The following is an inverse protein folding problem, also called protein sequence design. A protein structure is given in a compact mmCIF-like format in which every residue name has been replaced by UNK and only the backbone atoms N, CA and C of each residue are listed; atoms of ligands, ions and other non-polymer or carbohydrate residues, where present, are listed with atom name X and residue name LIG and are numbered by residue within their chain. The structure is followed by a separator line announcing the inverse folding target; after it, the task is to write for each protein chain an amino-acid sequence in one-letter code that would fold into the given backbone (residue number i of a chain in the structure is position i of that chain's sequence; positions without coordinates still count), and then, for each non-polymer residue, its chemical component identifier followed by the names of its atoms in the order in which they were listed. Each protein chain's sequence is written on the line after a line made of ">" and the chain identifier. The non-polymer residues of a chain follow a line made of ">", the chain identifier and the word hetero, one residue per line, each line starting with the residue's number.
data_IF_943154335822
#
_entry.id   IF_943154335822
#
_cell.length_a   1.000
_cell.length_b   1.000
_cell.length_c   1.000
_cell.angle_alpha   90.00
_cell.angle_beta   90.00
_cell.angle_gamma   90.00
#
_symmetry.space_group_name_H-M   'P 1'
#
loop_
_entity.id
_entity.type
_entity.pdbx_description
1 polymer ?
#
# COMPACT_ATOMS: atom_id res chain seq x y z
N UNK A 1 -9.87 -7.10 36.53
CA UNK A 1 -9.72 -8.05 35.22
C UNK A 1 -8.85 -7.63 34.14
N UNK A 2 -7.86 -8.72 33.69
CA UNK A 2 -6.90 -8.25 32.85
C UNK A 2 -7.53 -8.33 31.37
N UNK A 3 -7.56 -7.83 30.39
CA UNK A 3 -8.14 -7.76 29.09
C UNK A 3 -7.58 -8.29 27.94
N UNK A 4 -8.11 -9.85 27.49
CA UNK A 4 -7.05 -10.67 26.62
C UNK A 4 -7.33 -10.07 24.95
N UNK A 5 -6.76 -9.54 24.73
CA UNK A 5 -6.93 -8.64 23.46
C UNK A 5 -6.46 -9.74 22.11
N UNK A 6 -7.33 -10.07 21.10
CA UNK A 6 -6.99 -11.00 19.82
C UNK A 6 -7.11 -10.55 18.99
N UNK A 7 -7.55 -9.06 18.29
CA UNK A 7 -8.01 -8.66 17.26
C UNK A 7 -6.56 -7.53 16.76
N UNK A 8 -5.62 -8.37 16.46
CA UNK A 8 -4.03 -7.65 16.42
C UNK A 8 -4.03 -7.40 14.74
N UNK A 9 -4.97 -7.76 13.67
CA UNK A 9 -5.29 -7.36 13.05
C UNK A 9 -6.13 -6.24 12.30
N UNK A 10 -6.90 -5.41 13.52
CA UNK A 10 -7.83 -4.11 13.46
C UNK A 10 -6.46 -3.32 14.30
N UNK A 11 -5.97 -3.36 15.11
CA UNK A 11 -5.05 -2.70 15.81
C UNK A 11 -4.24 -2.92 16.88
N UNK A 12 -3.09 -2.57 17.58
CA UNK A 12 -2.26 -2.99 18.00
C UNK A 12 -1.72 -1.36 18.77
N UNK A 13 -1.61 -2.39 20.68
CA UNK A 13 -0.84 -0.83 21.28
C UNK A 13 0.81 -0.48 20.30
N UNK A 14 1.28 0.88 20.62
CA UNK A 14 2.44 1.45 20.23
C UNK A 14 3.44 0.70 20.83
N UNK A 15 4.34 0.60 20.36
CA UNK A 15 5.33 -0.32 21.30
C UNK A 15 6.21 1.00 21.92
N UNK A 16 6.46 0.28 23.24
CA UNK A 16 7.13 1.66 24.66
C UNK A 16 8.22 1.97 23.57
N UNK A 17 9.08 1.56 22.85
CA UNK A 17 10.36 2.44 22.10
C UNK A 17 9.98 3.04 21.10
N UNK A 18 8.80 2.44 20.75
CA UNK A 18 7.90 3.62 19.50
C UNK A 18 7.77 4.81 20.22
N UNK A 19 6.86 4.80 21.41
CA UNK A 19 6.10 5.59 21.70
C UNK A 19 7.59 6.80 22.50
N UNK A 20 8.23 5.96 23.06
CA UNK A 20 9.26 7.20 23.89
C UNK A 20 9.99 7.85 22.49
N UNK A 21 10.02 7.05 21.40
CA UNK A 21 10.98 8.62 20.46
C UNK A 21 9.89 8.80 19.80
N UNK A 22 8.75 8.48 20.09
CA UNK A 22 7.94 9.67 19.81
C UNK A 22 7.42 11.11 20.55
N UNK A 23 7.83 10.94 21.70
CA UNK A 23 7.29 11.96 22.93
C UNK A 23 8.07 13.12 22.72
N UNK A 24 9.49 13.05 21.96
CA UNK A 24 10.30 14.50 21.65
C UNK A 24 9.61 15.84 20.64
N UNK A 25 8.77 14.98 19.81
CA UNK A 25 8.16 15.84 18.48
C UNK A 25 7.01 16.00 18.81
N UNK A 26 6.33 15.99 20.33
CA UNK A 26 4.93 16.58 20.54
C UNK A 26 5.85 17.91 21.31
N UNK A 27 6.64 17.66 22.25
CA UNK A 27 7.24 18.61 22.89
C UNK A 27 8.25 19.31 22.78
N UNK A 28 9.17 19.16 22.23
CA UNK A 28 10.98 19.62 21.81
C UNK A 28 10.61 20.33 20.38
N UNK A 29 10.49 19.11 19.64
CA UNK A 29 10.75 18.95 18.28
C UNK A 29 9.26 19.14 17.25
N UNK A 30 8.57 20.09 17.57
CA UNK A 30 7.47 20.62 16.65
C UNK A 30 7.77 21.10 15.59
N UNK A 31 8.50 21.55 15.23
CA UNK A 31 8.98 22.62 14.33
C UNK A 31 8.48 22.27 12.80
N UNK A 32 8.05 22.94 12.29
CA UNK A 32 7.85 22.61 10.59
C UNK A 32 9.07 22.17 10.06
N UNK A 33 9.21 20.72 9.13
CA UNK A 33 9.99 20.65 8.84
C UNK A 33 10.76 21.01 7.36
N UNK A 34 9.68 21.97 6.83
CA UNK A 34 10.05 22.83 5.98
C UNK A 34 10.37 24.22 5.96
N UNK A 35 10.71 24.83 7.07
CA UNK A 35 10.81 25.86 7.56
C UNK A 35 12.60 26.15 6.87
N UNK A 36 12.96 27.54 6.70
CA UNK A 36 14.61 27.31 6.76
C UNK A 36 15.59 27.49 7.60
N UNK A 37 14.48 27.74 9.21
CA UNK A 37 15.86 27.83 10.35
C UNK A 37 15.57 26.70 10.76
N UNK A 38 16.20 26.58 11.51
CA UNK A 38 17.40 25.86 12.31
C UNK A 38 16.24 24.76 13.34
N UNK A 39 15.12 25.44 13.85
CA UNK A 39 14.44 24.77 14.56
C UNK A 39 13.76 23.34 13.54
N UNK A 40 12.84 23.94 12.37
CA UNK A 40 12.87 22.71 11.46
C UNK A 40 13.07 22.46 10.49
N UNK A 41 14.59 22.94 10.41
CA UNK A 41 15.37 21.80 9.62
C UNK A 41 15.90 20.45 10.52
N UNK A 42 15.96 20.90 11.62
CA UNK A 42 16.06 19.44 12.61
C UNK A 42 14.90 18.27 12.53
N UNK A 43 13.65 18.72 12.23
CA UNK A 43 12.81 18.01 12.18
C UNK A 43 12.95 17.03 10.91
N UNK A 44 13.25 18.60 10.07
CA UNK A 44 13.11 17.79 8.32
C UNK A 44 14.17 16.67 8.02
N UNK A 45 15.43 16.96 8.80
CA UNK A 45 16.67 15.60 9.01
C UNK A 45 15.94 14.29 9.71
N UNK A 46 15.22 14.39 10.85
CA UNK A 46 14.72 13.50 11.40
C UNK A 46 13.44 12.55 10.56
N UNK A 47 12.80 13.24 9.75
CA UNK A 47 12.16 12.81 8.49
C UNK A 47 12.97 12.18 7.39
N UNK A 48 14.11 12.94 6.79
CA UNK A 48 14.95 12.54 6.01
C UNK A 48 15.28 10.93 6.20
N UNK A 49 16.50 10.95 7.77
CA UNK A 49 16.66 9.76 8.64
C UNK A 49 16.03 8.48 7.97
N UNK A 50 14.36 9.12 8.83
CA UNK A 50 13.58 8.09 8.67
C UNK A 50 13.35 7.58 7.52
N UNK A 51 13.42 7.82 6.62
CA UNK A 51 13.26 7.24 5.03
C UNK A 51 14.07 6.80 4.04
N UNK A 52 15.31 7.02 4.84
CA UNK A 52 16.59 6.23 4.31
C UNK A 52 16.64 5.03 4.94
N UNK A 53 15.94 4.88 6.40
CA UNK A 53 15.70 3.98 6.88
C UNK A 53 14.54 2.53 6.15
N UNK A 54 13.76 3.92 5.98
CA UNK A 54 12.59 2.45 5.37
C UNK A 54 12.99 1.83 3.86
N UNK A 55 13.87 3.15 2.99
CA UNK A 55 14.09 2.89 1.76
C UNK A 55 14.98 1.77 1.72
N UNK A 56 16.30 1.67 2.79
CA UNK A 56 16.99 0.58 3.41
C UNK A 56 15.89 -1.00 3.42
N UNK A 57 15.69 -0.72 4.06
CA UNK A 57 14.81 -1.89 4.37
C UNK A 57 14.05 -2.47 3.47
N UNK A 58 13.88 -1.71 2.11
CA UNK A 58 12.92 -2.39 1.03
C UNK A 58 13.40 -2.37 0.05
N UNK A 59 15.01 -2.30 0.03
CA UNK A 59 15.60 -2.13 -1.25
C UNK A 59 15.56 -0.99 -2.34
N UNK A 60 15.17 0.03 -1.64
CA UNK A 60 14.47 1.29 -2.74
C UNK A 60 15.52 2.43 -2.38
N UNK A 61 15.31 3.50 -3.68
CA UNK A 61 15.93 4.86 -2.93
C UNK A 61 15.14 5.87 -2.12
N UNK A 62 15.62 6.45 -1.20
CA UNK A 62 15.18 7.54 -0.37
C UNK A 62 14.01 8.06 -1.28
N UNK A 63 13.90 8.84 -2.33
CA UNK A 63 12.99 9.48 -3.52
C UNK A 63 11.50 8.85 -3.95
N UNK A 64 11.93 7.53 -3.64
CA UNK A 64 10.81 6.45 -3.74
C UNK A 64 9.84 6.31 -2.79
N UNK A 65 10.03 6.77 -1.43
CA UNK A 65 9.26 6.36 -0.22
C UNK A 65 8.67 8.07 0.02
N UNK A 66 7.16 7.43 -0.31
CA UNK A 66 5.88 8.12 0.48
C UNK A 66 5.66 7.95 1.68
N UNK A 67 5.56 9.11 2.77
CA UNK A 67 4.78 8.79 3.88
C UNK A 67 3.41 9.29 3.72
N UNK A 68 2.77 8.43 3.98
CA UNK A 68 0.77 8.92 3.91
C UNK A 68 0.47 8.62 5.40
N UNK A 69 -0.38 9.08 5.93
CA UNK A 69 -1.42 9.06 7.37
C UNK A 69 -1.80 7.77 7.48
N UNK A 70 -1.88 6.72 6.20
CA UNK A 70 -2.34 5.48 6.60
C UNK A 70 -2.27 4.27 5.21
N UNK A 71 -2.95 3.03 5.73
CA UNK A 71 -2.91 2.25 4.19
C UNK A 71 -4.09 2.58 3.37
N UNK A 72 -4.88 2.82 3.89
CA UNK A 72 -5.66 3.87 2.57
C UNK A 72 -5.90 4.78 1.88
N UNK A 73 -4.94 5.62 2.23
CA UNK A 73 -4.37 6.69 1.71
C UNK A 73 -3.04 6.66 0.64
N UNK A 74 -2.28 5.33 1.19
CA UNK A 74 -1.27 4.98 0.22
C UNK A 74 -1.94 4.02 -0.84
N UNK A 75 -2.79 3.09 -0.67
CA UNK A 75 -3.44 2.65 -1.88
C UNK A 75 -4.23 2.90 -2.62
N UNK A 76 -4.82 4.12 -2.27
CA UNK A 76 -5.61 5.07 -3.31
C UNK A 76 -4.39 5.86 -4.32
N UNK A 77 -3.19 6.40 -3.37
CA UNK A 77 -2.37 7.08 -4.21
C UNK A 77 -2.14 6.18 -4.85
N UNK A 78 -1.48 5.08 -4.84
CA UNK A 78 -0.82 4.21 -5.58
C UNK A 78 -1.38 3.83 -6.82
N UNK A 79 -2.84 3.16 -6.59
CA UNK A 79 -3.73 3.18 -7.73
C UNK A 79 -3.59 4.32 -8.80
N UNK A 80 -4.19 5.61 -8.17
CA UNK A 80 -4.96 6.51 -8.46
C UNK A 80 -3.89 6.83 -9.34
N UNK A 81 -2.03 7.59 -8.84
CA UNK A 81 -0.92 7.32 -9.58
C UNK A 81 -0.56 6.91 -10.72
N UNK A 82 -1.08 5.86 -10.54
CA UNK A 82 -0.64 4.76 -11.72
C UNK A 82 -1.91 5.17 -13.15
N UNK A 83 -2.63 5.03 -12.61
CA UNK A 83 -3.97 5.70 -13.74
C UNK A 83 -3.73 6.90 -14.43
N UNK A 84 -2.98 7.76 -13.75
CA UNK A 84 -2.60 8.98 -14.13
C UNK A 84 -1.35 9.21 -14.55
N UNK A 85 -0.06 8.30 -14.59
CA UNK A 85 0.60 7.91 -15.20
C UNK A 85 0.93 7.32 -16.77
N UNK A 86 -0.66 6.88 -16.80
CA UNK A 86 -1.13 5.25 -17.79
C UNK A 86 -2.17 6.25 -18.42
N UNK A 87 -3.02 7.54 -19.07
CA UNK A 87 -3.89 7.95 -19.13
C UNK A 87 -4.89 7.01 -20.13
N UNK A 88 -4.15 6.35 -20.99
CA UNK A 88 -4.64 5.69 -22.12
C UNK A 88 -4.93 4.44 -21.65
N UNK A 89 -4.32 3.82 -20.47
CA UNK A 89 -5.02 2.82 -19.81
C UNK A 89 -6.18 2.61 -18.79
N UNK A 90 -7.22 2.06 -18.48
CA UNK A 90 -8.31 2.04 -18.41
C UNK A 90 -9.08 0.58 -17.91
N UNK A 91 -7.89 -0.20 -17.41
CA UNK A 91 -8.09 -1.21 -16.70
C UNK A 91 -7.15 -1.46 -15.61
N UNK A 92 -7.83 -2.17 -14.40
CA UNK A 92 -7.36 -2.56 -13.11
C UNK A 92 -8.32 -3.89 -12.81
N UNK A 93 -6.78 -4.56 -11.95
CA UNK A 93 -6.90 -6.10 -11.82
C UNK A 93 -6.93 -6.17 -10.61
N UNK A 94 -7.71 -6.42 -9.66
CA UNK A 94 -7.82 -6.52 -8.30
C UNK A 94 -8.90 -7.64 -7.73
N UNK A 95 -8.87 -8.08 -6.72
CA UNK A 95 -9.33 -8.99 -5.79
C UNK A 95 -10.88 -9.06 -5.52
N UNK A 96 -11.37 -10.30 -5.02
CA UNK A 96 -13.11 -9.62 -4.18
C UNK A 96 -12.64 -9.99 -2.60
N UNK A 97 -11.62 -10.00 -2.28
CA UNK A 97 -11.37 -10.27 -0.85
C UNK A 97 -10.23 -9.64 -0.20
N UNK A 98 -9.72 -8.00 -1.31
CA UNK A 98 -9.10 -6.97 -0.95
C UNK A 98 -9.82 -6.09 0.46
N UNK A 99 -9.24 -5.16 1.26
CA UNK A 99 -9.35 -4.66 2.32
C UNK A 99 -10.90 -3.58 1.71
N UNK A 100 -11.62 -3.44 2.47
CA UNK A 100 -12.26 -2.03 1.79
C UNK A 100 -12.16 -1.37 1.31
N UNK A 101 -11.28 -0.42 1.36
CA UNK A 101 -10.34 0.65 1.01
C UNK A 101 -10.39 0.61 -0.83
N UNK A 102 -9.86 -0.70 -1.03
CA UNK A 102 -9.68 -0.89 -2.06
C UNK A 102 -10.74 -1.08 -3.18
N UNK A 103 -11.56 -1.83 -2.26
CA UNK A 103 -13.24 -2.29 -3.07
C UNK A 103 -13.71 -1.13 -3.26
N UNK A 104 -13.83 0.06 -2.03
CA UNK A 104 -14.22 1.00 -2.37
C UNK A 104 -13.77 2.11 -3.38
N UNK A 105 -12.94 2.12 -3.36
CA UNK A 105 -11.46 2.97 -4.62
C UNK A 105 -11.63 2.39 -5.99
N UNK A 106 -12.42 0.90 -6.04
CA UNK A 106 -12.60 0.46 -7.29
C UNK A 106 -13.99 0.95 -7.87
N UNK A 107 -15.04 0.46 -6.46
CA UNK A 107 -16.37 1.34 -7.21
C UNK A 107 -16.18 2.92 -7.30
N UNK A 108 -15.38 2.98 -7.04
CA UNK A 108 -15.27 5.05 -7.65
C UNK A 108 -14.70 5.13 -8.85
N UNK A 109 -13.67 4.23 -9.07
CA UNK A 109 -13.34 4.17 -10.56
C UNK A 109 -13.78 4.04 -11.39
N UNK A 110 -14.44 2.61 -11.22
CA UNK A 110 -16.17 2.36 -12.16
C UNK A 110 -16.80 3.69 -12.57
N UNK A 111 -17.06 3.97 -11.33
CA UNK A 111 -18.14 5.58 -11.92
C UNK A 111 -17.31 6.91 -12.28
N UNK A 112 -15.84 6.20 -12.52
CA UNK A 112 -15.23 7.40 -13.75
C UNK A 112 -14.73 6.68 -15.06
N UNK A 113 -15.43 5.87 -15.25
CA UNK A 113 -15.18 5.12 -16.23
C UNK A 113 -14.23 4.13 -17.17
N UNK A 114 -13.60 3.81 -15.61
CA UNK A 114 -12.28 2.51 -15.40
C UNK A 114 -13.03 1.47 -15.67
N UNK A 115 -12.38 0.42 -16.16
CA UNK A 115 -12.83 -1.37 -15.66
C UNK A 115 -11.95 -2.05 -14.78
N UNK A 116 -12.72 -2.49 -14.22
CA UNK A 116 -11.83 -3.26 -13.23
C UNK A 116 -12.43 -5.20 -13.36
N UNK A 117 -11.56 -5.49 -12.88
CA UNK A 117 -11.54 -7.18 -12.71
C UNK A 117 -11.15 -7.66 -11.38
N UNK A 118 -12.25 -7.88 -10.90
CA UNK A 118 -12.52 -8.48 -9.49
C UNK A 118 -11.94 -10.10 -9.40
N UNK A 119 -10.59 -10.70 -9.29
CA UNK A 119 -10.34 -12.22 -9.23
C UNK A 119 -10.95 -12.66 -8.32
N UNK A 120 -11.39 -14.15 -7.97
CA UNK A 120 -12.22 -14.88 -6.80
C UNK A 120 -11.09 -15.46 -6.46
N UNK A 121 -11.26 -15.98 -5.09
CA UNK A 121 -10.42 -17.00 -4.92
C UNK A 121 -10.99 -18.61 -4.30
N UNK A 122 -10.42 -19.47 -4.10
CA UNK A 122 -10.89 -20.59 -3.74
C UNK A 122 -11.48 -20.81 -2.58
N UNK A 123 -11.90 -22.14 -1.85
CA UNK A 123 -12.89 -22.05 -0.47
C UNK A 123 -11.34 -22.10 0.19
N UNK A 124 -10.37 -21.86 0.48
CA UNK A 124 -9.08 -21.67 1.05
C UNK A 124 -8.50 -20.36 0.48
N UNK A 125 -9.35 -19.43 0.14
CA UNK A 125 -8.76 -18.27 -0.06
C UNK A 125 -7.30 -17.77 -1.11
N UNK A 126 -7.08 -19.11 -1.31
CA UNK A 126 -5.89 -19.15 -3.04
C UNK A 126 -6.60 -18.14 -4.59
N UNK A 127 -5.14 -17.67 -4.67
CA UNK A 127 -5.88 -16.95 -6.15
C UNK A 127 -5.48 -18.06 -7.46
N UNK A 128 -6.54 -17.94 -8.47
CA UNK A 128 -6.25 -18.65 -9.27
C UNK A 128 -4.88 -18.15 -10.63
N UNK A 129 -3.86 -18.16 -10.55
CA UNK A 129 -2.82 -17.60 -11.83
C UNK A 129 -3.31 -17.51 -13.14
N UNK A 130 -3.93 -18.50 -13.21
CA UNK A 130 -4.17 -18.74 -15.00
C UNK A 130 -5.52 -17.78 -15.08
N UNK A 131 -6.48 -17.43 -14.11
CA UNK A 131 -7.33 -16.63 -14.28
C UNK A 131 -6.52 -15.19 -13.96
N UNK A 132 -5.98 -14.76 -13.15
CA UNK A 132 -5.15 -13.31 -13.06
C UNK A 132 -4.56 -13.46 -14.50
N UNK A 133 -3.25 -14.21 -15.01
CA UNK A 133 -3.13 -14.41 -16.39
C UNK A 133 -4.01 -14.05 -17.88
N UNK A 134 -4.97 -14.53 -17.61
CA UNK A 134 -6.33 -14.57 -18.76
C UNK A 134 -6.82 -12.94 -18.74
N UNK A 135 -6.67 -12.23 -17.23
CA UNK A 135 -7.75 -11.39 -17.04
C UNK A 135 -6.73 -10.13 -17.47
N UNK A 136 -5.15 -10.05 -17.52
CA UNK A 136 -4.01 -8.73 -18.40
C UNK A 136 -4.53 -8.91 -19.55
N UNK A 137 -4.65 -7.54 -19.89
CA UNK A 137 -5.22 -6.69 -21.13
C UNK A 137 -4.07 -5.71 -21.35
N UNK A 138 -4.01 -5.35 -22.32
CA UNK A 138 -3.02 -4.52 -23.42
C UNK A 138 -3.37 -2.80 -22.68
N UNK A 139 -4.55 -2.73 -22.20
CA UNK A 139 -4.60 -1.76 -21.21
C UNK A 139 -5.34 -1.80 -19.72
N UNK A 140 -4.67 -3.07 -19.74
CA UNK A 140 -4.43 -2.92 -18.31
C UNK A 140 -3.55 -1.74 -17.73
N UNK A 141 -3.41 -1.34 -16.22
CA UNK A 141 -2.56 0.00 -16.25
C UNK A 141 -1.66 -0.37 -14.65
N UNK A 142 -2.69 -1.44 -14.01
CA UNK A 142 -2.18 -2.14 -12.72
C UNK A 142 -2.35 -3.21 -12.40
N UNK A 143 -1.72 -4.26 -11.33
CA UNK A 143 -2.37 -5.11 -10.79
C UNK A 143 -2.40 -4.87 -9.75
N UNK A 144 -3.53 -4.83 -8.47
CA UNK A 144 -3.49 -4.95 -7.23
C UNK A 144 -4.07 -6.01 -6.47
N UNK A 145 -3.21 -6.55 -5.77
CA UNK A 145 -3.66 -7.46 -5.11
C UNK A 145 -2.88 -7.78 -3.32
N UNK A 146 -3.32 -7.91 -2.43
CA UNK A 146 -2.84 -7.77 -0.71
C UNK A 146 -1.84 -9.02 -0.52
N UNK A 147 -0.91 -8.35 0.43
CA UNK A 147 0.10 -9.34 0.34
C UNK A 147 -0.64 -10.72 1.29
N UNK A 148 -1.23 -10.26 2.34
CA UNK A 148 -1.63 -11.58 3.11
C UNK A 148 -3.38 -10.76 3.46
N UNK A 149 -4.34 -11.87 3.50
CA UNK A 149 -5.87 -11.29 3.92
C UNK A 149 -5.78 -11.34 5.14
N UNK A 150 -5.99 -10.18 5.60
CA UNK A 150 -6.47 -9.64 7.33
C UNK A 150 -7.21 -10.64 7.97
N UNK A 151 -8.40 -11.16 7.04
CA UNK A 151 -9.50 -11.88 7.80
C UNK A 151 -8.93 -13.41 7.85
N UNK A 152 -8.33 -14.08 7.33
CA UNK A 152 -8.53 -15.18 6.84
C UNK A 152 -6.63 -15.63 7.32
N UNK A 153 -5.66 -14.51 6.62
CA UNK A 153 -4.42 -15.05 7.27
C UNK A 153 -3.59 -15.67 5.98
N UNK A 154 -4.70 -16.13 4.88
CA UNK A 154 -4.10 -16.30 3.61
C UNK A 154 -2.98 -15.50 2.99
N UNK A 155 -1.60 -16.08 2.91
CA UNK A 155 -0.70 -15.78 1.90
C UNK A 155 -1.18 -15.43 0.59
N UNK A 156 -0.85 -14.83 -0.16
CA UNK A 156 -0.79 -15.06 -1.78
C UNK A 156 0.41 -14.83 -2.33
N UNK A 157 0.64 -15.69 -3.42
CA UNK A 157 1.97 -15.64 -4.25
C UNK A 157 2.74 -14.59 -4.89
N UNK A 158 2.87 -13.38 -4.33
CA UNK A 158 3.31 -12.49 -4.23
C UNK A 158 4.27 -12.12 -5.46
N UNK A 159 5.34 -12.95 -4.72
CA UNK A 159 6.64 -13.02 -5.82
C UNK A 159 6.28 -13.46 -7.44
N UNK A 160 5.15 -14.53 -7.34
CA UNK A 160 5.11 -15.16 -9.25
C UNK A 160 4.16 -14.22 -9.74
N UNK A 161 3.57 -13.41 -9.05
CA UNK A 161 2.63 -12.63 -9.36
C UNK A 161 2.95 -11.60 -9.76
N UNK A 162 4.19 -10.63 -9.27
CA UNK A 162 4.74 -9.65 -9.67
C UNK A 162 6.07 -10.19 -10.75
N UNK A 163 6.81 -11.29 -10.69
CA UNK A 163 6.82 -11.93 -12.26
C UNK A 163 6.24 -11.88 -13.13
N UNK A 164 4.59 -12.61 -12.98
CA UNK A 164 3.68 -12.63 -14.40
C UNK A 164 3.57 -10.99 -15.20
N UNK A 165 3.26 -10.24 -14.16
CA UNK A 165 2.87 -8.97 -14.31
C UNK A 165 3.90 -7.77 -14.87
N UNK A 166 5.21 -8.30 -14.43
CA UNK A 166 6.16 -7.39 -14.90
C UNK A 166 6.64 -8.20 -16.62
N UNK A 167 6.58 -9.05 -16.75
CA UNK A 167 7.03 -9.53 -17.86
C UNK A 167 5.67 -8.89 -18.91
N UNK A 168 4.42 -8.89 -18.82
CA UNK A 168 3.76 -7.84 -19.25
C UNK A 168 3.84 -6.47 -19.22
N UNK A 169 4.83 -5.80 -18.64
CA UNK A 169 5.08 -4.99 -18.88
C UNK A 169 4.18 -3.57 -17.96
N UNK A 170 2.53 -4.70 -17.14
CA UNK A 170 1.80 -3.31 -16.31
C UNK A 170 3.01 -3.51 -15.01
N UNK A 171 1.85 -2.19 -14.38
CA UNK A 171 2.57 -2.53 -12.94
C UNK A 171 2.08 -3.18 -11.94
N UNK A 172 2.76 -3.15 -11.13
CA UNK A 172 1.94 -4.17 -9.74
C UNK A 172 1.83 -3.46 -8.09
N UNK A 173 1.28 -3.62 -7.82
CA UNK A 173 0.75 -3.02 -6.12
C UNK A 173 0.73 -4.25 -5.23
N UNK A 174 0.99 -4.04 -3.92
CA UNK A 174 1.06 -4.97 -3.08
C UNK A 174 0.64 -4.45 -1.64
#
# INVERSE_FOLDING_TARGET
>A
MSVIYLDNNATTSVAPEVFESMIPFFTEKYGNASSMHTFGGQVGKSIQDAREKVATMLGAQPEEIVFTSCGTESDSTAVMSALQAQPEKKHVITTRVEHSALIALGQHLEQKGYELTYLGVDSKGRLDLDELSDAMRKDTAIVSIMFANNETGTVFPIQKIAEMVKERGILFHT
#
